data_IF_519511931282
#
_entry.id   IF_519511931282
#
_cell.length_a   1.000
_cell.length_b   1.000
_cell.length_c   1.000
_cell.angle_alpha   90.00
_cell.angle_beta   90.00
_cell.angle_gamma   90.00
#
_symmetry.space_group_name_H-M   'P 1'
#
loop_
_entity.id
_entity.type
_entity.pdbx_description
1 polymer ?
#
# COMPACT_ATOMS: atom_id res chain seq x y z
N UNK A 1 -15.23 -6.48 22.69
CA UNK A 1 -15.57 -6.98 23.99
C UNK A 1 -14.72 -8.23 23.84
N UNK A 2 -14.22 -9.08 22.72
CA UNK A 2 -14.00 -10.62 23.12
C UNK A 2 -12.56 -10.67 23.36
N UNK A 3 -11.93 -9.54 23.42
CA UNK A 3 -10.37 -9.31 23.64
C UNK A 3 -9.96 -9.12 25.01
N UNK A 4 -10.90 -8.27 25.65
CA UNK A 4 -10.58 -7.84 26.91
C UNK A 4 -11.25 -8.91 27.91
N UNK A 5 -11.89 -10.27 27.40
CA UNK A 5 -12.27 -11.36 28.58
C UNK A 5 -10.74 -12.29 28.32
N UNK A 6 -9.66 -12.06 27.36
CA UNK A 6 -8.46 -12.34 27.45
C UNK A 6 -7.31 -12.46 28.66
N UNK A 7 -7.93 -11.36 29.18
CA UNK A 7 -7.20 -10.89 30.44
C UNK A 7 -7.38 -11.44 31.49
N UNK A 8 -8.02 -12.11 32.47
CA UNK A 8 -8.86 -12.94 33.75
C UNK A 8 -8.28 -13.84 33.91
N UNK A 9 -7.81 -14.88 33.32
CA UNK A 9 -7.40 -16.39 33.83
C UNK A 9 -5.86 -16.35 32.90
N UNK A 10 -5.29 -16.35 34.19
CA UNK A 10 -3.85 -16.61 34.31
C UNK A 10 -3.41 -17.87 33.64
N UNK A 11 -4.30 -18.66 32.59
CA UNK A 11 -3.99 -19.97 31.85
C UNK A 11 -4.88 -19.20 30.56
N UNK A 12 -4.56 -19.17 29.69
CA UNK A 12 -5.32 -18.91 28.15
C UNK A 12 -5.69 -20.04 27.84
N UNK A 13 -6.55 -20.69 28.35
CA UNK A 13 -7.05 -21.99 27.69
C UNK A 13 -7.04 -22.15 25.67
N UNK A 14 -6.19 -22.88 25.38
CA UNK A 14 -6.41 -23.09 23.54
C UNK A 14 -7.86 -22.62 23.17
N UNK A 15 -8.83 -23.70 24.06
CA UNK A 15 -10.84 -23.44 23.41
C UNK A 15 -11.05 -21.70 23.38
N UNK A 16 -9.80 -20.92 23.91
CA UNK A 16 -10.74 -19.36 23.98
C UNK A 16 -10.01 -19.01 22.95
N UNK A 17 -8.48 -19.45 22.84
CA UNK A 17 -8.22 -18.79 21.23
C UNK A 17 -8.44 -19.14 20.25
N UNK A 18 -9.28 -20.20 20.01
CA UNK A 18 -9.62 -21.49 19.39
C UNK A 18 -11.14 -20.28 18.89
N UNK A 19 -11.79 -20.22 19.70
CA UNK A 19 -13.37 -19.19 19.82
C UNK A 19 -13.17 -18.07 18.71
N UNK A 20 -11.50 -17.30 19.48
CA UNK A 20 -11.37 -15.74 19.00
C UNK A 20 -10.84 -16.00 17.68
N UNK A 21 -10.44 -17.08 17.28
CA UNK A 21 -9.93 -16.84 16.02
C UNK A 21 -11.49 -17.21 14.96
N UNK A 22 -11.73 -18.18 15.18
CA UNK A 22 -13.09 -18.34 14.49
C UNK A 22 -14.32 -17.32 14.30
N UNK A 23 -14.69 -16.19 15.70
CA UNK A 23 -14.73 -15.64 15.58
C UNK A 23 -14.04 -14.14 14.76
N UNK A 24 -13.09 -13.89 14.41
CA UNK A 24 -12.35 -13.06 13.88
C UNK A 24 -12.49 -13.82 12.63
N UNK A 25 -12.67 -14.81 12.02
CA UNK A 25 -12.16 -15.09 10.64
C UNK A 25 -10.56 -15.38 10.37
N UNK A 26 -10.24 -15.40 12.05
CA UNK A 26 -8.59 -15.19 11.43
C UNK A 26 -8.08 -16.94 11.08
N UNK A 27 -7.15 -16.88 10.21
CA UNK A 27 -6.28 -18.19 9.66
C UNK A 27 -5.72 -18.68 11.31
N UNK A 28 -4.50 -17.73 12.31
CA UNK A 28 -4.28 -18.44 13.46
C UNK A 28 -4.15 -17.02 14.32
N UNK A 29 -4.23 -17.73 15.57
CA UNK A 29 -4.24 -16.67 16.67
C UNK A 29 -3.32 -17.37 17.71
N UNK A 30 -2.29 -16.57 17.94
CA UNK A 30 -1.06 -16.51 18.81
C UNK A 30 -0.93 -15.89 19.72
N UNK A 31 -0.90 -16.23 21.09
CA UNK A 31 -0.63 -15.50 22.48
C UNK A 31 1.01 -14.89 23.02
N UNK A 32 1.57 -14.56 22.43
CA UNK A 32 3.02 -13.80 22.96
C UNK A 32 3.53 -13.15 24.43
N UNK A 33 4.33 -13.32 24.87
CA UNK A 33 5.12 -12.31 25.72
C UNK A 33 5.67 -11.46 25.38
N UNK A 34 6.06 -10.26 25.69
CA UNK A 34 7.01 -9.23 25.44
C UNK A 34 8.12 -9.54 24.48
N UNK A 35 8.90 -10.60 25.23
CA UNK A 35 10.01 -10.95 24.74
C UNK A 35 9.92 -12.21 23.68
N UNK A 36 9.09 -12.28 22.89
CA UNK A 36 8.07 -13.21 21.90
C UNK A 36 7.94 -14.38 22.63
N UNK A 37 8.11 -15.34 23.54
CA UNK A 37 7.63 -16.47 24.46
C UNK A 37 6.43 -17.10 23.23
N UNK A 38 5.75 -17.91 22.67
CA UNK A 38 4.86 -18.12 22.41
C UNK A 38 3.90 -18.89 23.89
N UNK A 39 2.73 -18.23 24.51
CA UNK A 39 2.05 -18.68 25.09
C UNK A 39 1.06 -19.56 25.31
N UNK A 40 0.54 -19.23 23.23
CA UNK A 40 -0.44 -20.41 22.96
C UNK A 40 -0.55 -20.33 21.87
N UNK A 41 -1.26 -20.71 20.91
CA UNK A 41 -1.61 -20.64 19.60
C UNK A 41 -2.53 -21.62 19.21
N UNK A 42 -3.41 -21.22 18.49
CA UNK A 42 -4.59 -21.45 17.60
C UNK A 42 -4.37 -21.29 15.95
N UNK A 43 -4.17 -22.60 14.89
CA UNK A 43 -4.61 -23.00 13.87
C UNK A 43 -5.52 -23.19 13.11
N UNK A 44 -6.33 -22.95 12.18
CA UNK A 44 -7.21 -23.81 11.05
C UNK A 44 -6.27 -24.67 10.44
N UNK A 45 -4.96 -24.61 10.16
CA UNK A 45 -4.50 -25.26 8.79
C UNK A 45 -3.14 -26.23 9.93
N UNK A 46 -3.93 -27.83 9.29
CA UNK A 46 -3.10 -28.41 10.08
C UNK A 46 -1.31 -28.41 9.71
N UNK A 47 -1.13 -27.57 8.24
CA UNK A 47 0.24 -27.56 8.19
C UNK A 47 1.61 -26.48 8.61
N UNK A 48 0.60 -25.92 9.41
CA UNK A 48 1.70 -24.33 10.29
C UNK A 48 1.73 -25.00 12.07
N UNK A 49 2.54 -25.89 12.19
CA UNK A 49 2.77 -26.84 13.53
C UNK A 49 3.45 -25.42 14.57
N UNK A 50 4.18 -24.63 13.61
CA UNK A 50 5.31 -23.64 13.86
C UNK A 50 4.45 -22.00 13.92
N UNK A 51 4.22 -22.18 15.15
CA UNK A 51 3.48 -20.28 14.91
C UNK A 51 5.11 -19.14 14.98
N UNK A 52 4.36 -18.20 13.86
CA UNK A 52 5.09 -17.51 13.49
C UNK A 52 5.27 -16.14 14.20
N UNK A 53 6.40 -16.37 14.50
CA UNK A 53 6.93 -15.12 15.72
C UNK A 53 7.31 -14.08 15.04
N UNK A 54 6.77 -12.58 15.36
CA UNK A 54 7.06 -11.55 15.01
C UNK A 54 8.13 -11.12 15.28
N UNK A 55 8.85 -10.32 14.51
CA UNK A 55 10.27 -9.66 14.57
C UNK A 55 9.89 -8.70 15.55
N UNK A 56 11.36 -8.84 16.65
CA UNK A 56 11.26 -8.00 17.71
C UNK A 56 11.23 -6.21 17.90
N UNK A 57 11.23 -5.86 17.11
CA UNK A 57 10.58 -4.17 16.13
C UNK A 57 9.02 -4.22 16.41
N UNK A 58 8.91 -5.40 15.76
CA UNK A 58 6.84 -4.71 15.67
C UNK A 58 6.54 -5.24 17.50
N UNK A 59 7.67 -6.20 18.09
CA UNK A 59 6.74 -6.56 19.61
C UNK A 59 6.85 -5.02 20.25
N UNK A 60 8.04 -4.42 20.33
CA UNK A 60 8.42 -3.35 20.67
C UNK A 60 7.22 -1.85 20.43
N UNK A 61 7.49 -2.01 19.09
CA UNK A 61 6.17 -1.23 18.42
C UNK A 61 4.45 -1.44 19.18
N UNK A 62 4.13 -2.58 19.33
CA UNK A 62 2.91 -2.94 20.18
C UNK A 62 2.46 -2.92 21.12
N UNK A 63 4.26 -2.79 21.95
CA UNK A 63 4.36 -2.29 23.08
C UNK A 63 3.48 -1.02 23.77
N UNK A 64 3.39 -0.02 22.66
CA UNK A 64 3.11 1.20 22.86
C UNK A 64 1.76 1.19 23.55
N UNK A 65 0.86 0.19 23.56
CA UNK A 65 -0.59 0.58 23.67
C UNK A 65 -1.58 0.60 22.50
N UNK A 66 -1.02 0.76 21.20
CA UNK A 66 -1.93 0.73 20.25
C UNK A 66 -1.68 -0.32 19.09
N UNK A 67 -2.96 -1.52 18.88
CA UNK A 67 -3.24 -2.47 17.77
C UNK A 67 -2.20 -2.05 16.36
N UNK A 68 -1.67 -2.66 16.08
CA UNK A 68 -1.06 -2.50 14.65
C UNK A 68 -0.88 -3.74 13.80
N UNK A 69 -1.12 -3.20 12.75
CA UNK A 69 -1.21 -4.48 11.91
C UNK A 69 -0.28 -3.85 10.38
N UNK A 70 -0.13 -5.11 10.07
CA UNK A 70 1.26 -5.37 9.13
C UNK A 70 0.91 -6.07 7.68
N UNK A 71 1.02 -5.91 6.95
CA UNK A 71 0.61 -7.09 5.51
C UNK A 71 2.08 -7.66 5.57
N UNK A 72 1.86 -8.83 5.01
CA UNK A 72 3.40 -9.66 5.15
C UNK A 72 3.12 -10.52 3.74
N UNK A 73 3.91 -11.70 3.54
CA UNK A 73 3.81 -12.49 3.04
C UNK A 73 3.54 -14.02 3.18
N UNK A 74 2.91 -15.21 2.95
CA UNK A 74 2.87 -16.15 3.44
C UNK A 74 4.11 -16.79 2.38
N UNK A 75 4.57 -18.41 2.98
CA UNK A 75 5.57 -19.19 3.20
C UNK A 75 5.21 -19.56 1.06
N UNK A 76 3.72 -19.57 0.73
CA UNK A 76 2.89 -19.96 -0.31
C UNK A 76 2.54 -19.03 -1.39
N UNK A 77 2.95 -17.62 -1.08
CA UNK A 77 3.20 -16.48 -1.80
C UNK A 77 2.16 -15.80 -2.13
N UNK A 78 0.94 -15.78 -0.81
CA UNK A 78 -0.11 -15.57 -0.77
C UNK A 78 -0.12 -13.76 0.46
N UNK A 79 -0.56 -12.67 0.05
CA UNK A 79 -0.29 -12.25 1.46
C UNK A 79 -1.53 -12.40 2.43
N UNK A 80 -0.61 -11.88 3.37
CA UNK A 80 -1.42 -11.66 4.68
C UNK A 80 -1.51 -10.67 5.44
N UNK A 81 -2.89 -10.46 6.81
CA UNK A 81 -2.56 -9.40 7.22
C UNK A 81 -2.18 -9.61 9.14
N UNK A 82 -1.19 -9.22 9.80
CA UNK A 82 -0.71 -9.59 10.55
C UNK A 82 -1.09 -8.30 11.53
N UNK A 83 -2.41 -8.34 12.67
CA UNK A 83 -2.29 -7.69 13.64
C UNK A 83 -1.94 -8.14 14.92
N UNK A 84 -1.30 -7.16 15.39
CA UNK A 84 -0.68 -7.26 17.06
C UNK A 84 -1.68 -6.23 17.78
N UNK A 85 -1.94 -6.89 18.49
CA UNK A 85 -2.81 -6.71 19.68
C UNK A 85 -2.31 -6.48 21.45
N UNK A 86 -1.86 -5.37 21.37
CA UNK A 86 -2.10 -5.85 23.19
C UNK A 86 -2.82 -5.60 24.01
N UNK A 87 -2.60 -6.90 24.95
CA UNK A 87 -3.92 -7.78 25.83
C UNK A 87 -3.16 -7.65 27.06
N UNK A 88 -3.71 -6.71 28.18
CA UNK A 88 -3.53 -6.06 29.44
C UNK A 88 -4.36 -6.83 30.62
N UNK A 89 -3.89 -7.60 31.07
CA UNK A 89 -4.14 -9.02 31.77
C UNK A 89 -4.91 -7.86 33.12
N UNK A 90 -6.08 -8.39 33.91
CA UNK A 90 -6.97 -7.36 35.37
C UNK A 90 -6.01 -7.06 36.16
N UNK A 91 -4.65 -8.45 36.29
CA UNK A 91 -3.86 -7.76 37.68
C UNK A 91 -3.41 -6.92 37.71
N UNK A 92 -3.20 -6.99 39.12
CA UNK A 92 -1.54 -5.76 39.22
C UNK A 92 -0.38 -5.83 38.65
N UNK A 93 -0.27 -7.45 38.62
CA UNK A 93 0.88 -8.02 38.18
C UNK A 93 1.24 -8.99 37.36
N UNK A 94 0.13 -8.60 36.22
CA UNK A 94 0.03 -9.38 34.68
C UNK A 94 0.61 -8.90 34.09
N UNK A 95 1.78 -9.74 33.40
CA UNK A 95 2.50 -9.41 32.52
C UNK A 95 1.86 -8.95 31.03
N UNK A 96 1.98 -7.48 30.26
CA UNK A 96 1.52 -7.36 29.32
C UNK A 96 2.16 -8.18 28.16
N UNK A 97 0.68 -8.89 27.24
CA UNK A 97 0.95 -10.04 26.49
C UNK A 97 0.35 -9.37 25.10
N UNK A 98 0.83 -10.22 23.96
CA UNK A 98 0.58 -9.49 22.84
C UNK A 98 -0.08 -10.68 22.19
N UNK A 99 -1.39 -10.16 21.52
CA UNK A 99 -2.04 -11.55 20.64
C UNK A 99 -1.94 -11.11 19.17
N UNK A 100 -1.57 -11.83 18.67
CA UNK A 100 -0.87 -11.90 17.42
C UNK A 100 -2.61 -12.76 16.21
N UNK A 101 -2.70 -11.98 15.37
CA UNK A 101 -4.11 -12.53 14.55
C UNK A 101 -3.22 -12.32 13.29
N UNK A 102 -3.58 -13.62 12.72
CA UNK A 102 -3.37 -13.43 11.04
C UNK A 102 -4.38 -13.73 10.16
N UNK A 103 -4.75 -12.97 9.54
CA UNK A 103 -5.72 -13.03 8.36
C UNK A 103 -5.52 -13.01 7.02
N UNK A 104 -5.88 -14.19 5.93
CA UNK A 104 -5.31 -14.25 4.60
C UNK A 104 -6.44 -13.43 4.24
N UNK A 105 -5.39 -12.56 3.16
CA UNK A 105 -6.25 -11.55 1.92
C UNK A 105 -6.19 -12.56 0.95
N UNK A 106 -7.80 -12.25 0.62
CA UNK A 106 -8.57 -12.73 -0.58
C UNK A 106 -8.28 -12.54 -1.78
N UNK A 107 -7.50 -13.26 -2.63
CA UNK A 107 -6.79 -12.93 -3.90
C UNK A 107 -7.74 -12.26 -4.89
N UNK A 108 -9.06 -12.11 -4.81
CA UNK A 108 -9.98 -10.77 -5.53
C UNK A 108 -9.81 -9.78 -4.71
N UNK A 109 -9.28 -9.31 -3.79
CA UNK A 109 -9.12 -8.07 -3.42
C UNK A 109 -7.28 -7.54 -3.85
N UNK A 110 -6.38 -8.63 -4.09
CA UNK A 110 -5.29 -8.64 -4.44
C UNK A 110 -5.17 -8.07 -5.85
N UNK A 111 -5.86 -8.85 -6.78
CA UNK A 111 -6.48 -8.73 -8.37
C UNK A 111 -7.12 -7.27 -9.00
N UNK A 112 -8.04 -6.68 -7.28
CA UNK A 112 -8.53 -6.03 -8.04
C UNK A 112 -7.71 -4.37 -7.36
N UNK A 113 -6.69 -4.91 -6.57
CA UNK A 113 -5.38 -3.78 -6.17
C UNK A 113 -4.76 -3.62 -7.15
N UNK A 114 -4.30 -4.40 -7.66
CA UNK A 114 -3.52 -4.61 -9.28
C UNK A 114 -4.25 -4.02 -10.31
N UNK A 115 -5.37 -4.45 -10.32
CA UNK A 115 -6.27 -3.63 -12.11
C UNK A 115 -6.40 -2.19 -11.24
N UNK A 116 -6.37 -1.66 -10.40
CA UNK A 116 -6.54 -0.02 -9.74
C UNK A 116 -4.93 0.20 -10.25
N UNK A 117 -4.19 -0.36 -10.13
CA UNK A 117 -2.71 0.42 -9.98
C UNK A 117 -2.38 0.20 -11.61
N UNK A 118 -2.32 -1.04 -12.26
CA UNK A 118 -2.25 -0.55 -13.71
C UNK A 118 -3.60 0.08 -14.42
N UNK A 119 -4.66 0.83 -14.02
CA UNK A 119 -5.35 1.48 -14.58
C UNK A 119 -4.72 2.86 -14.44
N UNK A 120 -4.38 3.11 -13.31
CA UNK A 120 -3.30 4.49 -12.98
C UNK A 120 -2.60 5.01 -13.55
N UNK A 121 -1.18 3.54 -14.16
CA UNK A 121 -0.41 3.81 -14.53
C UNK A 121 -0.91 3.98 -15.70
N UNK A 122 -1.94 4.06 -16.58
CA UNK A 122 -2.06 4.10 -18.02
C UNK A 122 -2.51 5.24 -18.18
N UNK A 123 -3.47 5.65 -16.93
CA UNK A 123 -3.97 7.10 -16.84
C UNK A 123 -2.84 8.18 -17.22
N UNK A 124 -1.76 8.00 -16.12
CA UNK A 124 -0.18 8.88 -16.20
C UNK A 124 0.00 8.64 -17.68
N UNK A 125 0.33 7.72 -18.13
CA UNK A 125 1.14 7.49 -19.46
C UNK A 125 0.06 8.08 -20.35
N UNK A 126 -1.04 8.24 -20.39
CA UNK A 126 -2.28 9.25 -21.68
C UNK A 126 -2.10 10.84 -21.10
N UNK A 127 -1.72 10.80 -19.82
CA UNK A 127 -1.55 12.15 -19.27
C UNK A 127 -0.11 13.21 -19.77
N UNK A 128 0.37 12.31 -20.08
CA UNK A 128 2.32 12.54 -20.27
C UNK A 128 2.17 12.57 -22.07
N UNK A 129 1.16 11.88 -22.47
CA UNK A 129 1.33 11.88 -23.99
C UNK A 129 0.77 13.26 -24.05
N UNK A 130 -0.65 13.78 -23.47
CA UNK A 130 -1.33 14.92 -24.13
C UNK A 130 -0.30 15.95 -23.69
N UNK A 131 0.75 16.18 -22.53
CA UNK A 131 1.25 17.50 -22.72
C UNK A 131 2.27 17.42 -23.43
N UNK A 132 2.89 16.35 -24.32
CA UNK A 132 3.42 16.27 -25.24
C UNK A 132 3.65 16.50 -26.76
N UNK A 133 2.58 16.18 -27.23
CA UNK A 133 1.65 16.50 -28.11
C UNK A 133 1.76 17.79 -27.88
N UNK A 134 0.96 18.82 -27.36
CA UNK A 134 0.53 19.99 -27.23
C UNK A 134 2.33 20.85 -27.05
N UNK A 135 3.22 20.66 -26.50
CA UNK A 135 3.98 21.04 -26.56
C UNK A 135 4.82 21.75 -27.81
N UNK A 136 4.89 19.88 -28.92
CA UNK A 136 4.86 19.67 -30.26
C UNK A 136 4.34 20.65 -31.05
N UNK A 137 2.99 20.61 -30.76
CA UNK A 137 1.62 21.44 -31.67
C UNK A 137 2.15 23.30 -31.83
N UNK A 138 2.40 23.36 -30.64
CA UNK A 138 2.64 24.76 -30.02
C UNK A 138 4.01 25.00 -30.70
N UNK A 139 4.84 24.59 -30.53
CA UNK A 139 6.60 24.79 -31.11
C UNK A 139 6.37 24.87 -33.08
N UNK A 140 5.52 23.76 -33.09
CA UNK A 140 5.42 23.95 -35.32
C UNK A 140 4.47 25.14 -35.07
N UNK A 141 3.63 25.03 -34.80
CA UNK A 141 2.58 26.36 -34.91
C UNK A 141 3.50 27.83 -34.78
N UNK A 142 4.26 27.96 -33.63
CA UNK A 142 5.08 28.97 -33.59
C UNK A 142 5.93 29.46 -34.40
N UNK A 143 6.82 28.47 -35.25
CA UNK A 143 7.66 28.26 -36.02
C UNK A 143 7.28 28.72 -37.66
N UNK A 144 6.29 27.84 -37.95
CA UNK A 144 5.24 28.23 -38.46
C UNK A 144 4.96 29.89 -39.52
N UNK A 145 4.59 30.27 -38.00
CA UNK A 145 4.20 31.90 -38.37
C UNK A 145 5.54 32.67 -37.98
N UNK A 146 5.89 32.22 -37.77
CA UNK A 146 7.62 33.04 -37.90
C UNK A 146 7.81 33.24 -38.98
N UNK A 147 8.38 31.83 -39.85
CA UNK A 147 8.39 31.61 -41.25
C UNK A 147 7.26 32.45 -42.33
N UNK A 148 6.19 32.30 -41.72
CA UNK A 148 5.38 33.18 -43.07
C UNK A 148 5.69 35.02 -42.67
N UNK A 149 5.78 35.35 -41.27
CA UNK A 149 6.41 36.55 -41.02
C UNK A 149 7.53 37.18 -41.71
N UNK A 150 8.60 36.15 -41.92
CA UNK A 150 9.80 36.25 -42.34
C UNK A 150 9.48 36.66 -44.03
N UNK A 151 8.63 35.69 -44.40
CA UNK A 151 8.62 36.28 -46.26
C UNK A 151 8.09 36.70 -46.22
N UNK A 152 7.02 37.01 -45.26
CA UNK A 152 6.35 38.57 -45.73
C UNK A 152 6.80 39.58 -45.79
N UNK A 153 8.08 39.79 -45.15
CA UNK A 153 8.73 40.99 -44.84
C UNK A 153 9.82 40.88 -46.16
N UNK A 154 10.31 39.76 -46.73
CA UNK A 154 11.12 39.76 -47.23
C UNK A 154 10.27 39.98 -48.87
N UNK A 155 9.26 39.67 -49.07
CA UNK A 155 8.74 40.28 -50.31
C UNK A 155 8.36 40.95 -50.17
N UNK A 156 8.05 41.77 -49.56
CA UNK A 156 8.06 43.67 -49.28
C UNK A 156 9.02 44.29 -49.31
N UNK A 157 10.75 43.90 -49.00
CA UNK A 157 11.38 44.46 -49.23
C UNK A 157 11.71 44.34 -50.83
N UNK A 158 11.66 43.03 -51.46
CA UNK A 158 11.44 42.69 -52.78
C UNK A 158 11.03 43.41 -53.94
N UNK A 159 9.60 43.66 -53.58
CA UNK A 159 8.64 44.68 -54.08
C UNK A 159 9.07 46.05 -54.24
N UNK A 160 9.59 46.20 -52.69
CA UNK A 160 9.95 47.93 -52.72
C UNK A 160 11.16 48.38 -52.85
N UNK A 161 12.35 47.53 -53.57
CA UNK A 161 12.96 47.45 -54.76
C UNK A 161 12.59 47.17 -56.26
N UNK A 162 12.16 46.81 -56.64
CA UNK A 162 11.30 46.82 -58.05
C UNK A 162 10.55 47.68 -58.39
N UNK A 163 9.83 48.28 -57.45
CA UNK A 163 9.01 49.05 -57.87
C UNK A 163 9.42 50.42 -57.55
N UNK A 164 11.12 50.70 -56.65
CA UNK A 164 11.75 51.80 -56.94
C UNK A 164 12.85 52.41 -57.78
N UNK A 165 13.07 50.73 -58.22
CA UNK A 165 14.03 51.14 -59.92
C UNK A 165 14.17 51.72 -61.17
N UNK A 166 12.50 52.08 -61.32
CA UNK A 166 12.11 52.59 -62.60
C UNK A 166 12.01 53.99 -62.38
N UNK A 167 12.20 54.06 -61.16
CA UNK A 167 11.99 55.90 -60.97
C UNK A 167 13.19 57.05 -60.71
N UNK A 168 14.16 56.06 -61.19
CA UNK A 168 15.44 56.46 -61.07
C UNK A 168 16.35 56.37 -62.77
#
# INVERSE_FOLDING_TARGET
>A
DAVLDLGDAGFISPSRLNRLREQTGAQSATLLTLSGQVLGSSSGEMGSLLPSVPAPSLLRAARGGRGMAQIGETEGGGLMVRALVPVNGSGFDSEPRILQLTLPVPVSIVKSAESVEAAHRDYQELQLGRSGLKHIYTLTLTFALLLALFAAIALAFFLAERLARPLL
#
